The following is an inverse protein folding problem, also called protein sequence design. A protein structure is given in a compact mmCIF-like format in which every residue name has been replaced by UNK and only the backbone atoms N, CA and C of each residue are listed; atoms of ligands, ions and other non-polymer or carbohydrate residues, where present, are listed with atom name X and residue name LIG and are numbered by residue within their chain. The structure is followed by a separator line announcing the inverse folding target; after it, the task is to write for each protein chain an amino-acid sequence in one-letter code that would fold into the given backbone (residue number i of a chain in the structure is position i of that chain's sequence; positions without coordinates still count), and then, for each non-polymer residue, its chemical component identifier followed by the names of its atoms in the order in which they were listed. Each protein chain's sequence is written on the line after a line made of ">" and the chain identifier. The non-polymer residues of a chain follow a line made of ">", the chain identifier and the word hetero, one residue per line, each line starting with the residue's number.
data_IF_168042516588
#
_entry.id   IF_168042516588
#
_cell.length_a   1.000
_cell.length_b   1.000
_cell.length_c   1.000
_cell.angle_alpha   90.00
_cell.angle_beta   90.00
_cell.angle_gamma   90.00
#
_symmetry.space_group_name_H-M   'P 1'
#
loop_
_entity.id
_entity.type
_entity.pdbx_description
1 polymer ?
#
# COMPACT_ATOMS: atom_id res chain seq x y z
N UNK A 1 -3.03 -16.48 0.46
CA UNK A 1 -3.42 -15.67 0.14
C UNK A 1 -2.50 -14.93 -0.57
N UNK A 2 -2.87 -13.35 -1.58
CA UNK A 2 -1.92 -12.51 -1.82
C UNK A 2 -1.22 -11.84 -1.52
N UNK A 3 -0.19 -11.10 -1.03
CA UNK A 3 0.37 -10.44 0.01
C UNK A 3 -0.59 -9.10 -0.13
N UNK A 4 -0.70 -8.73 -1.65
CA UNK A 4 -2.09 -7.24 -1.24
C UNK A 4 -3.25 -7.37 -0.73
N UNK A 5 -3.90 -8.98 -0.85
CA UNK A 5 -4.61 -9.07 -0.37
C UNK A 5 -4.66 -8.56 0.82
N UNK A 6 -3.79 -9.58 1.74
CA UNK A 6 -3.78 -9.36 3.20
C UNK A 6 -3.73 -8.20 3.54
N UNK A 7 -2.89 -6.88 2.83
CA UNK A 7 -2.54 -5.99 3.03
C UNK A 7 -3.89 -4.99 3.42
N UNK A 8 -4.46 -4.78 2.32
CA UNK A 8 -5.50 -4.80 1.72
C UNK A 8 -6.99 -4.58 3.33
N UNK A 9 -7.11 -6.37 4.01
CA UNK A 9 -7.81 -6.58 4.55
C UNK A 9 -6.97 -5.57 5.83
N UNK A 10 -5.98 -5.51 6.15
CA UNK A 10 -5.65 -4.98 7.93
C UNK A 10 -5.34 -3.43 7.67
N UNK A 11 -5.40 -2.77 6.19
CA UNK A 11 -5.68 -1.46 6.10
C UNK A 11 -7.41 -1.33 6.39
N UNK A 12 -8.01 -2.03 5.62
CA UNK A 12 -9.69 -1.72 6.07
C UNK A 12 -10.10 -2.37 7.20
N UNK A 13 -9.55 -3.08 8.11
CA UNK A 13 -9.40 -3.57 9.76
C UNK A 13 -9.76 -2.24 10.04
N UNK A 14 -8.79 -1.28 10.14
CA UNK A 14 -8.15 -0.17 11.24
C UNK A 14 -9.37 0.89 10.48
N UNK A 15 -9.97 1.01 9.38
CA UNK A 15 -11.12 1.91 9.54
C UNK A 15 -10.48 3.61 9.60
N UNK A 16 -9.48 3.75 8.36
CA UNK A 16 -9.16 5.17 8.44
C UNK A 16 -10.04 6.00 7.51
N UNK A 17 -10.81 6.59 8.14
CA UNK A 17 -11.24 7.78 8.07
C UNK A 17 -11.26 8.39 6.51
N UNK A 18 -9.89 8.63 6.09
CA UNK A 18 -9.69 9.34 4.93
C UNK A 18 -9.42 8.86 3.97
N UNK A 19 -9.70 7.14 3.67
CA UNK A 19 -9.82 6.45 2.62
C UNK A 19 -11.01 5.81 2.28
N UNK A 20 -11.26 5.99 1.37
CA UNK A 20 -12.82 5.85 0.78
C UNK A 20 -12.45 4.44 0.01
N UNK A 21 -11.72 3.60 -0.84
CA UNK A 21 -11.64 2.63 -1.24
C UNK A 21 -10.49 2.39 -1.26
N UNK A 22 -10.28 1.01 -1.37
CA UNK A 22 -8.74 0.54 -1.58
C UNK A 22 -9.18 -0.94 -2.61
N UNK A 23 -7.90 -0.69 -4.16
CA UNK A 23 -8.04 -1.42 -5.19
C UNK A 23 -6.76 -2.44 -4.51
N UNK A 24 -7.02 -3.76 -5.15
CA UNK A 24 -5.51 -4.22 -5.70
C UNK A 24 -5.36 -4.46 -7.31
N UNK A 25 -4.12 -4.24 -6.82
CA UNK A 25 -3.55 -4.42 -8.89
C UNK A 25 -4.01 -3.62 -9.23
N UNK A 26 -5.31 -3.20 -9.89
CA UNK A 26 -5.97 -2.79 -10.87
C UNK A 26 -6.84 -1.83 -10.67
N UNK A 27 -7.05 -0.25 -11.21
CA UNK A 27 -8.38 0.39 -10.83
C UNK A 27 -9.26 0.36 -11.68
N UNK A 28 -10.65 -0.06 -11.68
CA UNK A 28 -11.40 0.56 -12.85
C UNK A 28 -11.33 1.66 -13.56
N UNK A 29 -12.03 1.06 -14.73
CA UNK A 29 -11.63 2.78 -15.50
C UNK A 29 -12.82 3.80 -14.85
N UNK A 30 -13.52 3.65 -14.66
CA UNK A 30 -14.97 4.55 -13.80
C UNK A 30 -14.05 5.61 -12.28
N UNK A 31 -13.04 4.82 -11.81
CA UNK A 31 -12.50 5.38 -10.48
C UNK A 31 -11.61 5.81 -10.72
N UNK A 32 -10.42 5.69 -11.89
CA UNK A 32 -9.80 6.12 -12.58
C UNK A 32 -9.62 7.64 -12.90
N UNK A 33 -11.07 8.16 -13.26
CA UNK A 33 -11.83 9.35 -13.37
C UNK A 33 -12.24 9.94 -12.28
N UNK A 34 -12.51 9.61 -11.31
CA UNK A 34 -13.23 9.93 -9.75
C UNK A 34 -12.61 10.70 -9.00
N UNK A 35 -12.08 11.87 -9.04
CA UNK A 35 -12.09 12.75 -7.90
C UNK A 35 -12.42 13.54 -6.76
N UNK A 36 -14.20 12.67 -6.71
CA UNK A 36 -14.26 13.45 -5.45
C UNK A 36 -14.05 11.98 -3.76
N UNK A 37 -13.25 11.18 -4.23
CA UNK A 37 -13.06 9.97 -3.46
C UNK A 37 -11.15 9.87 -3.42
N UNK A 38 -10.63 9.90 -2.22
CA UNK A 38 -9.18 9.37 -1.96
C UNK A 38 -9.25 7.85 -1.93
N UNK A 39 -9.06 7.36 -3.35
CA UNK A 39 -8.57 5.73 -3.18
C UNK A 39 -7.42 5.22 -3.33
N UNK A 40 -6.77 4.32 -2.53
CA UNK A 40 -5.74 3.17 -2.53
C UNK A 40 -5.54 2.17 -3.18
N UNK A 41 -4.51 2.16 -4.40
CA UNK A 41 -4.16 0.85 -5.00
C UNK A 41 -2.84 0.18 -4.53
N UNK A 42 -2.95 -0.98 -4.32
CA UNK A 42 -1.72 -1.73 -3.59
C UNK A 42 -1.30 -2.54 -4.92
N UNK A 43 -0.39 -2.94 -4.68
CA UNK A 43 0.27 -3.09 -6.67
C UNK A 43 1.67 -4.12 -5.71
N UNK A 44 1.28 -5.44 -6.50
CA UNK A 44 2.89 -6.18 -6.36
C UNK A 44 3.96 -5.49 -6.50
N UNK A 45 5.03 -5.32 -6.14
CA UNK A 45 6.19 -4.72 -6.66
C UNK A 45 7.72 -5.27 -6.46
N UNK A 46 7.22 -6.87 -6.16
CA UNK A 46 8.21 -7.53 -6.34
C UNK A 46 8.17 -8.31 -4.99
N UNK A 47 9.05 -9.48 -4.97
CA UNK A 47 9.07 -10.38 -3.99
C UNK A 47 10.84 -11.43 -3.76
N UNK A 48 11.45 -11.60 -2.69
CA UNK A 48 12.43 -12.65 -2.32
C UNK A 48 11.98 -13.56 -2.01
N UNK A 49 13.16 -14.59 -1.82
CA UNK A 49 13.09 -15.51 -1.23
C UNK A 49 14.51 -15.75 0.20
N UNK A 50 14.14 -15.87 1.30
CA UNK A 50 15.17 -15.55 1.96
C UNK A 50 15.26 -17.00 3.04
N UNK A 51 16.23 -16.97 4.15
CA UNK A 51 16.13 -18.04 5.31
C UNK A 51 16.51 -19.55 4.36
N UNK A 52 17.52 -19.53 3.23
CA UNK A 52 18.09 -20.58 3.09
C UNK A 52 18.48 -21.91 4.03
N UNK A 53 18.52 -23.00 3.20
CA UNK A 53 19.02 -24.57 4.48
C UNK A 53 18.25 -25.50 3.26
N UNK A 54 19.22 -26.54 3.57
CA UNK A 54 18.99 -27.86 2.80
C UNK A 54 18.31 -28.43 1.56
N UNK A 55 18.73 -27.15 0.52
CA UNK A 55 18.16 -26.80 -0.71
C UNK A 55 16.54 -26.43 -0.95
N UNK A 56 16.34 -25.33 0.36
CA UNK A 56 15.21 -24.81 -0.01
C UNK A 56 15.09 -23.25 0.95
N UNK A 57 13.79 -22.73 0.87
CA UNK A 57 13.94 -21.47 1.72
C UNK A 57 13.02 -21.42 2.69
N UNK A 58 13.22 -20.83 3.46
CA UNK A 58 12.07 -20.61 5.14
C UNK A 58 11.34 -19.30 5.49
N UNK A 59 11.83 -18.33 4.47
CA UNK A 59 11.36 -16.82 4.39
C UNK A 59 11.16 -16.41 3.03
N UNK A 60 10.02 -15.43 3.03
CA UNK A 60 9.38 -15.10 1.69
C UNK A 60 9.45 -13.49 2.29
N UNK A 61 9.76 -12.40 1.56
CA UNK A 61 9.55 -11.19 1.54
C UNK A 61 8.86 -10.75 0.55
N UNK A 62 7.94 -9.75 0.22
CA UNK A 62 6.87 -9.34 -0.39
C UNK A 62 7.12 -8.02 -0.31
N UNK A 63 7.13 -7.16 -1.26
CA UNK A 63 7.22 -6.01 -1.70
C UNK A 63 5.95 -5.18 -2.37
N UNK A 64 5.68 -4.38 -1.62
CA UNK A 64 4.07 -3.75 -2.06
C UNK A 64 4.14 -2.12 -2.70
N UNK A 65 3.79 -1.68 -3.63
CA UNK A 65 3.75 -0.30 -3.98
C UNK A 65 2.40 -0.17 -3.61
N UNK A 66 2.14 1.28 -2.41
CA UNK A 66 1.01 1.81 -2.21
C UNK A 66 0.75 3.28 -2.95
N UNK A 67 0.04 3.07 -3.37
CA UNK A 67 -0.15 4.09 -4.12
C UNK A 67 -2.07 5.10 -3.76
N UNK A 68 -1.81 6.48 -3.39
CA UNK A 68 -2.62 7.08 -3.04
C UNK A 68 -3.25 8.16 -3.53
N UNK A 69 -4.39 8.03 -4.44
CA UNK A 69 -4.88 9.09 -4.85
C UNK A 69 -6.07 9.92 -4.12
N UNK A 70 -5.60 11.14 -3.73
CA UNK A 70 -6.38 12.09 -3.19
C UNK A 70 -7.28 12.71 -3.88
N UNK A 71 -8.46 12.56 -3.18
CA UNK A 71 -9.65 13.81 -3.61
C UNK A 71 -8.98 14.95 -3.84
N UNK A 72 -10.14 15.70 -4.91
CA UNK A 72 -9.41 17.29 -5.15
C UNK A 72 -9.70 18.03 -3.74
N UNK A 73 -10.66 17.49 -3.13
CA UNK A 73 -10.58 18.39 -1.81
C UNK A 73 -10.81 17.87 -0.88
N UNK A 74 -9.52 17.74 -0.58
CA UNK A 74 -8.65 17.35 0.65
C UNK A 74 -8.87 18.30 2.14
N UNK A 75 -9.94 17.68 3.04
CA UNK A 75 -10.24 18.23 4.33
C UNK A 75 -9.64 17.64 5.41
N UNK A 76 -8.49 16.78 5.11
CA UNK A 76 -7.72 16.63 6.06
C UNK A 76 -6.26 16.78 5.76
N UNK A 77 -5.33 16.60 6.83
CA UNK A 77 -3.83 16.82 6.65
C UNK A 77 -2.92 15.63 6.62
N UNK A 78 -2.68 15.63 4.80
CA UNK A 78 -2.11 14.29 4.17
C UNK A 78 -1.06 14.32 5.18
N UNK A 79 -0.24 14.77 5.29
CA UNK A 79 0.93 14.42 5.91
C UNK A 79 0.81 14.00 7.07
N UNK A 80 0.10 14.34 7.88
CA UNK A 80 -0.86 13.88 9.19
C UNK A 80 -1.26 12.23 9.08
N UNK A 81 -1.91 12.23 8.23
CA UNK A 81 -2.73 10.95 7.79
C UNK A 81 -1.52 9.67 7.63
N UNK A 82 -0.24 10.34 6.50
CA UNK A 82 0.42 9.12 5.81
C UNK A 82 1.34 8.99 6.97
N UNK A 83 1.95 9.90 7.94
CA UNK A 83 2.48 9.31 9.21
C UNK A 83 1.93 8.27 10.00
N UNK A 84 0.62 8.72 10.03
CA UNK A 84 -0.59 7.83 10.69
C UNK A 84 -0.45 6.50 10.37
N UNK A 85 -0.77 6.18 8.94
CA UNK A 85 -1.19 5.00 8.13
C UNK A 85 0.14 4.32 8.06
N UNK A 86 2.04 4.90 7.77
CA UNK A 86 3.09 4.01 8.24
C UNK A 86 3.45 3.95 9.54
N UNK A 87 3.31 4.60 10.43
CA UNK A 87 2.87 4.09 12.02
C UNK A 87 2.22 2.80 12.29
N UNK A 88 1.50 2.87 11.37
CA UNK A 88 -0.07 1.49 11.65
C UNK A 88 1.08 0.19 10.96
N UNK A 89 1.15 0.47 9.70
CA UNK A 89 1.62 -0.98 9.01
C UNK A 89 3.07 -1.09 10.23
N UNK A 90 4.36 -0.27 10.08
CA UNK A 90 5.56 -0.22 11.14
C UNK A 90 5.14 -1.46 12.13
N UNK A 91 4.17 -1.40 13.22
CA UNK A 91 3.36 -1.93 14.29
C UNK A 91 3.11 -3.02 13.63
N UNK A 92 2.74 -3.64 12.71
CA UNK A 92 1.98 -4.72 12.56
C UNK A 92 3.16 -5.44 11.34
N UNK A 93 4.84 -4.56 11.79
CA UNK A 93 5.60 -5.74 10.81
C UNK A 93 6.01 -4.95 9.82
N UNK A 94 5.52 -4.24 9.20
CA UNK A 94 5.53 -4.01 7.50
C UNK A 94 6.94 -3.11 7.71
N UNK A 95 7.89 -2.99 7.04
CA UNK A 95 9.13 -1.85 6.54
C UNK A 95 8.67 -1.46 5.50
N UNK A 96 8.50 0.39 6.08
CA UNK A 96 8.76 1.16 5.01
C UNK A 96 10.34 1.17 3.76
N UNK A 97 10.21 1.01 2.88
CA UNK A 97 11.72 1.13 1.90
C UNK A 97 11.53 2.10 1.10
N UNK A 98 10.53 2.94 0.69
CA UNK A 98 10.99 3.88 0.04
C UNK A 98 9.97 4.39 0.06
N UNK A 99 10.02 6.28 0.11
CA UNK A 99 9.09 6.64 -0.23
C UNK A 99 9.12 8.14 -1.34
N UNK A 100 8.38 8.33 -1.73
CA UNK A 100 8.46 9.17 -3.51
C UNK A 100 7.84 10.42 -3.14
N UNK A 101 8.14 11.62 -3.93
CA UNK A 101 7.55 12.82 -3.60
C UNK A 101 6.19 12.79 -4.09
N UNK A 102 5.02 13.44 -3.47
CA UNK A 102 4.48 13.77 -3.73
C UNK A 102 3.84 14.68 -5.59
N UNK A 103 3.24 14.14 -6.15
CA UNK A 103 2.91 14.10 -7.56
C UNK A 103 1.71 15.00 -7.62
N UNK A 104 1.51 16.01 -8.64
CA UNK A 104 -0.01 16.31 -9.11
C UNK A 104 -0.16 15.81 -10.69
N UNK A 105 -1.27 14.82 -10.93
CA UNK A 105 -1.60 14.98 -12.17
C UNK A 105 -1.84 16.61 -13.05
N UNK A 106 -1.32 16.13 -13.99
CA UNK A 106 -1.69 17.31 -15.05
C UNK A 106 -3.00 17.43 -15.54
N UNK A 107 -3.70 16.64 -15.67
CA UNK A 107 -5.18 16.65 -16.11
C UNK A 107 -6.35 16.81 -15.04
N UNK A 108 -6.27 15.84 -13.66
CA UNK A 108 -7.11 15.88 -12.77
C UNK A 108 -6.58 16.67 -11.48
N UNK A 109 -5.35 16.89 -11.25
CA UNK A 109 -4.88 17.86 -10.67
C UNK A 109 -4.86 17.30 -8.88
N UNK A 110 -5.27 15.72 -9.04
CA UNK A 110 -5.26 15.23 -7.93
C UNK A 110 -3.24 14.82 -7.47
N UNK A 111 -3.45 14.82 -6.03
CA UNK A 111 -2.37 14.94 -5.58
C UNK A 111 -2.13 13.23 -5.44
N UNK A 112 -0.86 12.70 -5.54
CA UNK A 112 -0.54 11.24 -5.33
C UNK A 112 0.37 11.24 -4.82
N UNK A 113 0.17 10.19 -3.66
CA UNK A 113 1.29 9.76 -3.34
C UNK A 113 1.72 8.09 -3.13
N UNK A 114 2.86 7.95 -3.21
CA UNK A 114 3.60 6.58 -3.53
C UNK A 114 4.21 6.15 -2.45
N UNK A 115 4.59 5.07 -1.85
CA UNK A 115 5.38 4.43 -1.13
C UNK A 115 5.33 2.65 -1.30
N UNK A 116 6.68 2.27 -0.70
CA UNK A 116 6.75 0.43 -0.77
C UNK A 116 7.18 0.63 0.76
N UNK A 117 5.92 -0.53 0.93
CA UNK A 117 6.68 -1.34 2.05
C UNK A 117 6.99 -3.02 2.02
N UNK A 118 6.99 -3.83 2.62
CA UNK A 118 8.08 -5.01 2.65
C UNK A 118 7.70 -5.35 4.11
N UNK A 119 7.00 -7.22 3.51
CA UNK A 119 6.78 -7.42 5.16
C UNK A 119 7.07 -9.21 4.65
N UNK A 120 7.87 -9.80 5.67
CA UNK A 120 8.54 -11.14 5.62
C UNK A 120 7.61 -12.07 6.24
N UNK A 121 7.40 -13.21 5.45
CA UNK A 121 6.92 -14.22 6.45
C UNK A 121 7.76 -15.45 5.86
N UNK A 122 7.28 -16.47 7.36
CA UNK A 122 7.99 -17.93 7.79
C UNK A 122 7.15 -18.45 7.09
N UNK A 123 7.81 -19.58 5.88
CA UNK A 123 7.11 -20.51 5.55
C UNK A 123 7.50 -21.94 6.33
N UNK A 124 6.71 -22.80 6.43
CA UNK A 124 6.29 -23.72 7.29
C UNK A 124 6.15 -24.66 7.06
N UNK A 125 6.85 -25.77 6.91
CA UNK A 125 6.75 -27.53 6.58
C UNK A 125 6.95 -27.89 5.00
N UNK A 126 6.95 -27.20 4.18
CA UNK A 126 7.29 -27.64 2.70
C UNK A 126 8.50 -27.75 2.38
#
# INVERSE_FOLDING_TARGET
>A
MLATLTLKELISGKEFSEISEIYVNNLPREIQENTDKTIMLLRESGAFLDMFGNDSFFGKTNQIEVQIFYKLDVDFDIDAFETRLMKFLVSEHYKITDIREHTLDPDTLQMTAVFYVAHGKILKGE
#
